data_IF_888311349091
#
_entry.id   IF_888311349091
#
_cell.length_a   1.000
_cell.length_b   1.000
_cell.length_c   1.000
_cell.angle_alpha   90.00
_cell.angle_beta   90.00
_cell.angle_gamma   90.00
#
_symmetry.space_group_name_H-M   'P 1'
#
loop_
_entity.id
_entity.type
_entity.pdbx_description
1 polymer ?
#
# COMPACT_ATOMS: atom_id res chain seq x y z
N UNK A 1 2.96 30.58 -5.36
CA UNK A 1 3.28 31.93 -4.87
C UNK A 1 2.36 32.26 -3.82
N UNK A 2 0.94 31.98 -3.71
CA UNK A 2 -0.05 32.06 -3.06
C UNK A 2 -0.06 31.09 -1.88
N UNK A 3 -0.09 29.60 -2.03
CA UNK A 3 -0.03 28.75 -0.74
C UNK A 3 1.41 28.31 -0.11
N UNK A 4 2.63 29.17 -0.95
CA UNK A 4 3.90 29.52 0.07
C UNK A 4 3.63 30.47 0.96
N UNK A 5 3.23 32.00 0.29
CA UNK A 5 2.36 32.65 1.40
C UNK A 5 1.75 32.11 2.59
N UNK A 6 0.54 31.21 2.55
CA UNK A 6 -0.19 31.18 3.72
C UNK A 6 0.68 29.89 4.44
N UNK A 7 2.02 29.44 3.96
CA UNK A 7 2.75 28.79 4.96
C UNK A 7 3.49 29.68 6.17
N UNK A 8 3.77 30.86 5.28
CA UNK A 8 4.76 31.97 5.88
C UNK A 8 3.53 32.37 7.41
N UNK A 9 2.14 33.24 6.85
CA UNK A 9 1.30 33.23 7.40
C UNK A 9 0.37 32.18 7.61
N UNK A 10 0.41 31.21 8.62
CA UNK A 10 -0.97 31.05 8.84
C UNK A 10 -2.30 31.47 9.29
N UNK A 11 -3.44 31.25 8.39
CA UNK A 11 -4.53 31.95 9.14
C UNK A 11 -4.21 31.38 10.81
N UNK A 12 -5.04 32.50 11.54
CA UNK A 12 -5.26 32.25 13.41
C UNK A 12 -5.85 30.33 13.25
N UNK A 13 -5.21 29.60 14.35
CA UNK A 13 -5.40 28.64 14.13
C UNK A 13 -7.05 28.47 14.58
N UNK A 14 -7.96 28.06 13.28
CA UNK A 14 -9.72 27.84 13.84
C UNK A 14 -9.09 27.44 14.70
N UNK A 15 -10.40 26.77 15.75
CA UNK A 15 -10.48 26.44 17.01
C UNK A 15 -10.71 25.04 16.54
N UNK A 16 -9.44 24.43 16.59
CA UNK A 16 -8.94 22.61 15.98
C UNK A 16 -9.90 22.00 16.87
N UNK A 17 -10.58 20.47 16.23
CA UNK A 17 -11.20 19.75 16.87
C UNK A 17 -10.42 19.70 18.68
N UNK A 18 -9.04 20.11 18.83
CA UNK A 18 -8.29 19.74 19.76
C UNK A 18 -8.93 20.73 20.76
N UNK A 19 -9.12 21.95 20.15
CA UNK A 19 -9.83 22.78 21.87
C UNK A 19 -11.65 22.67 21.87
N UNK A 20 -12.07 22.68 20.49
CA UNK A 20 -13.10 21.77 21.27
C UNK A 20 -13.18 20.40 22.26
N UNK A 21 -12.94 19.12 22.00
CA UNK A 21 -12.03 18.18 22.78
C UNK A 21 -11.77 18.92 24.16
N UNK A 22 -11.35 19.63 24.42
CA UNK A 22 -10.44 20.45 25.25
C UNK A 22 -11.98 21.22 26.11
N UNK A 23 -12.83 21.41 25.57
CA UNK A 23 -13.61 22.32 26.36
C UNK A 23 -14.87 21.27 26.29
N UNK A 24 -15.10 20.52 25.91
CA UNK A 24 -15.89 18.92 26.64
C UNK A 24 -15.71 19.00 27.48
N UNK A 25 -14.23 18.46 27.71
CA UNK A 25 -13.61 17.62 28.90
C UNK A 25 -13.73 18.36 29.82
N UNK A 26 -13.59 19.49 29.78
CA UNK A 26 -13.49 20.65 30.90
C UNK A 26 -14.69 21.27 31.44
N UNK A 27 -15.97 21.15 30.45
CA UNK A 27 -17.20 20.92 31.09
C UNK A 27 -17.19 19.83 31.92
N UNK A 28 -17.22 18.58 31.63
CA UNK A 28 -17.79 16.77 32.09
C UNK A 28 -16.55 17.40 33.24
N UNK A 29 -15.92 17.58 33.23
CA UNK A 29 -14.56 17.68 34.76
C UNK A 29 -15.69 19.10 35.36
N UNK A 30 -16.18 19.49 35.19
CA UNK A 30 -16.65 21.02 35.75
C UNK A 30 -18.12 20.22 36.67
N UNK A 31 -18.75 19.81 35.54
CA UNK A 31 -20.34 19.00 35.81
C UNK A 31 -19.75 18.00 36.86
N UNK A 32 -18.67 17.20 37.10
CA UNK A 32 -18.39 16.25 38.28
C UNK A 32 -17.92 16.86 39.38
N UNK A 33 -17.07 18.13 38.95
CA UNK A 33 -16.49 18.65 40.48
C UNK A 33 -17.79 19.27 41.14
N UNK A 34 -19.10 19.58 40.79
CA UNK A 34 -20.23 19.95 41.23
C UNK A 34 -20.74 18.89 41.82
N UNK A 35 -21.03 17.36 40.80
CA UNK A 35 -21.31 16.91 41.65
C UNK A 35 -21.23 16.27 42.98
N UNK A 36 -19.67 16.37 42.79
CA UNK A 36 -18.59 15.94 44.21
C UNK A 36 -18.52 16.60 44.96
N UNK A 37 -18.94 17.80 44.72
CA UNK A 37 -19.16 18.38 46.19
C UNK A 37 -20.26 18.66 47.26
N UNK A 38 -21.57 18.75 45.70
CA UNK A 38 -22.81 18.52 46.38
C UNK A 38 -22.70 17.13 47.31
N UNK A 39 -22.65 16.19 46.43
CA UNK A 39 -22.38 14.58 47.70
C UNK A 39 -21.50 15.09 49.03
N UNK A 40 -20.13 15.76 48.70
CA UNK A 40 -19.42 16.54 49.97
C UNK A 40 -20.83 16.92 50.99
N UNK A 41 -21.22 17.93 50.79
CA UNK A 41 -22.48 18.80 51.84
C UNK A 41 -23.29 17.91 52.36
N UNK A 42 -24.08 17.00 51.10
CA UNK A 42 -24.65 15.92 51.96
C UNK A 42 -24.20 14.93 52.59
N UNK A 43 -23.21 14.23 52.49
CA UNK A 43 -22.66 13.47 53.67
C UNK A 43 -21.98 14.83 54.84
N UNK A 44 -22.05 15.60 55.00
CA UNK A 44 -21.29 16.20 56.01
C UNK A 44 -22.37 16.39 57.04
N UNK A 45 -23.74 16.81 56.23
CA UNK A 45 -24.80 17.36 56.91
C UNK A 45 -25.76 15.65 57.31
N UNK A 46 -24.57 14.72 57.54
CA UNK A 46 -24.95 13.19 58.42
C UNK A 46 -23.80 13.04 59.13
N UNK A 47 -23.02 13.46 59.72
CA UNK A 47 -21.85 13.84 60.72
C UNK A 47 -20.63 13.21 59.67
N UNK A 48 -20.82 12.98 58.43
CA UNK A 48 -19.19 12.40 57.54
C UNK A 48 -18.21 13.09 57.18
N UNK A 49 -17.11 13.07 57.71
CA UNK A 49 -16.00 13.92 57.13
C UNK A 49 -15.89 13.78 56.03
N UNK A 50 -14.93 15.31 55.74
CA UNK A 50 -14.69 15.38 53.77
C UNK A 50 -13.29 14.54 53.46
N UNK A 51 -12.72 13.53 54.45
CA UNK A 51 -11.46 12.63 54.69
C UNK A 51 -12.43 11.82 54.54
N UNK A 52 -13.35 11.32 55.16
CA UNK A 52 -14.16 9.92 54.84
C UNK A 52 -14.92 9.76 53.82
N UNK A 53 -15.13 11.31 52.97
CA UNK A 53 -15.73 10.97 51.48
C UNK A 53 -14.89 11.00 50.94
N UNK A 54 -13.45 11.71 50.86
CA UNK A 54 -12.73 11.66 50.24
C UNK A 54 -12.25 10.35 49.93
N UNK A 55 -11.92 9.50 50.87
CA UNK A 55 -11.51 8.15 50.63
C UNK A 55 -12.80 7.49 49.96
N UNK A 56 -14.18 7.31 50.13
CA UNK A 56 -15.11 6.53 49.61
C UNK A 56 -15.75 6.53 48.36
N UNK A 57 -14.82 8.17 47.80
CA UNK A 57 -14.82 8.36 46.29
C UNK A 57 -13.68 8.15 45.71
N UNK A 58 -12.59 7.38 46.87
CA UNK A 58 -11.23 7.13 45.80
C UNK A 58 -10.38 8.86 45.33
N UNK A 59 -10.77 9.39 46.22
CA UNK A 59 -9.98 11.07 46.03
C UNK A 59 -9.36 11.26 46.64
N UNK A 60 -8.04 11.89 46.28
CA UNK A 60 -6.88 12.29 47.80
C UNK A 60 -8.04 13.56 48.49
N UNK A 61 -7.56 13.93 50.02
CA UNK A 61 -8.23 14.30 50.68
C UNK A 61 -8.41 15.44 50.29
N UNK A 62 -7.41 16.16 50.07
CA UNK A 62 -6.91 17.26 50.11
C UNK A 62 -7.66 18.06 48.87
N UNK A 63 -7.51 17.43 47.61
CA UNK A 63 -8.04 17.63 46.09
C UNK A 63 -9.69 18.07 46.41
N UNK A 64 -10.15 17.53 47.22
CA UNK A 64 -11.73 17.16 47.80
C UNK A 64 -11.95 18.33 48.60
N UNK A 65 -11.08 18.97 49.66
CA UNK A 65 -10.81 20.15 50.07
C UNK A 65 -10.37 21.12 49.56
N UNK A 66 -9.79 21.17 48.61
CA UNK A 66 -9.44 22.20 47.74
C UNK A 66 -10.99 22.69 46.93
N UNK A 67 -11.77 21.37 46.08
CA UNK A 67 -12.43 21.71 45.71
C UNK A 67 -13.92 22.48 46.32
N UNK A 68 -13.94 22.19 47.57
CA UNK A 68 -15.06 22.64 48.74
C UNK A 68 -14.94 23.44 48.76
N UNK A 69 -13.35 24.15 49.54
CA UNK A 69 -12.98 25.70 49.83
C UNK A 69 -12.88 26.71 48.56
N UNK A 70 -12.71 26.24 47.49
CA UNK A 70 -12.51 26.77 46.28
C UNK A 70 -13.64 27.37 45.87
N UNK A 71 -14.66 27.37 45.53
CA UNK A 71 -15.99 27.19 45.07
C UNK A 71 -16.08 27.34 43.33
N UNK A 72 -14.77 26.63 43.33
CA UNK A 72 -14.12 26.55 41.91
C UNK A 72 -14.80 26.11 40.60
N UNK A 73 -16.02 26.57 40.33
CA UNK A 73 -16.72 25.72 39.11
C UNK A 73 -16.37 27.14 37.98
N UNK A 74 -15.84 27.92 38.12
CA UNK A 74 -15.62 28.76 37.14
C UNK A 74 -14.50 27.65 36.21
N UNK A 75 -14.97 27.90 35.02
CA UNK A 75 -14.03 26.79 33.97
C UNK A 75 -13.06 27.46 33.41
N UNK A 76 -11.68 27.08 34.02
CA UNK A 76 -10.05 27.81 33.54
C UNK A 76 -10.51 27.36 32.23
N UNK A 77 -9.61 29.12 31.92
CA UNK A 77 -9.58 29.66 30.23
C UNK A 77 -8.87 28.38 29.70
N UNK A 78 -9.49 28.22 28.52
CA UNK A 78 -8.58 27.20 27.59
C UNK A 78 -7.31 27.81 27.10
N UNK A 79 -5.82 27.09 27.76
CA UNK A 79 -4.94 27.23 27.88
C UNK A 79 -4.47 26.45 26.77
N UNK A 80 -3.84 26.84 25.57
CA UNK A 80 -3.13 25.66 24.87
C UNK A 80 -2.54 24.96 25.81
N UNK A 81 -2.42 23.44 25.59
CA UNK A 81 -1.49 22.63 25.91
C UNK A 81 -0.05 22.41 25.52
N UNK A 82 0.81 23.11 26.67
CA UNK A 82 2.20 23.27 26.63
C UNK A 82 3.02 24.44 26.38
N UNK A 83 3.91 25.05 26.21
CA UNK A 83 4.47 26.66 26.32
C UNK A 83 4.11 27.10 24.66
N UNK A 84 3.73 28.45 25.44
CA UNK A 84 3.46 28.97 23.59
C UNK A 84 4.67 28.95 22.65
N UNK A 85 4.37 28.31 21.36
CA UNK A 85 5.53 28.55 20.66
C UNK A 85 5.82 29.87 20.28
N UNK A 86 7.16 30.03 20.68
CA UNK A 86 7.55 31.66 20.38
C UNK A 86 7.91 31.01 18.90
N UNK A 87 7.35 31.39 17.70
CA UNK A 87 7.70 31.94 16.49
C UNK A 87 9.00 32.38 15.76
N UNK A 88 9.81 32.15 15.30
CA UNK A 88 10.66 33.07 14.73
C UNK A 88 10.37 33.86 13.73
N UNK A 89 10.69 35.22 13.58
CA UNK A 89 10.39 35.99 12.51
C UNK A 89 9.86 35.76 11.45
N UNK A 90 9.19 36.33 10.52
CA UNK A 90 8.68 36.08 9.22
C UNK A 90 9.93 36.13 8.33
N UNK A 91 10.86 37.25 8.46
CA UNK A 91 11.97 36.75 7.71
C UNK A 91 12.90 35.45 7.86
N UNK A 92 13.33 34.75 8.79
CA UNK A 92 13.72 33.80 9.11
C UNK A 92 13.02 32.86 8.04
N UNK A 93 11.78 32.65 8.85
CA UNK A 93 11.26 31.21 8.31
C UNK A 93 10.94 31.29 6.57
N UNK A 94 10.92 32.33 5.88
CA UNK A 94 11.04 32.78 4.28
C UNK A 94 12.38 32.53 4.15
N UNK A 95 13.53 32.63 4.93
CA UNK A 95 14.76 32.34 4.45
C UNK A 95 14.94 30.81 4.46
N UNK A 96 14.66 29.63 5.49
CA UNK A 96 14.34 28.84 5.50
C UNK A 96 13.43 27.80 4.40
N UNK A 97 12.91 28.63 3.94
CA UNK A 97 11.75 28.23 2.48
C UNK A 97 12.06 28.60 1.46
N UNK A 98 13.24 29.80 1.15
CA UNK A 98 14.43 29.58 0.14
C UNK A 98 15.22 28.73 0.10
N UNK A 99 15.80 28.63 1.18
CA UNK A 99 17.00 26.89 1.24
C UNK A 99 15.91 25.40 0.53
N UNK A 100 14.97 25.72 0.92
CA UNK A 100 13.81 24.41 0.70
C UNK A 100 14.10 24.09 -0.63
N UNK A 101 13.49 25.19 -1.08
CA UNK A 101 13.31 25.54 -2.31
C UNK A 101 14.69 25.16 -3.34
N UNK A 102 15.59 25.41 -3.10
CA UNK A 102 16.99 25.16 -3.57
C UNK A 102 17.24 23.57 -3.22
N UNK A 103 18.02 23.32 -1.84
CA UNK A 103 17.84 21.90 -1.86
C UNK A 103 17.00 20.79 -1.72
N UNK A 104 15.01 21.34 -2.17
CA UNK A 104 14.49 20.21 -2.05
C UNK A 104 14.17 19.83 -0.73
N UNK A 105 12.92 18.57 -1.17
CA UNK A 105 11.56 18.15 -0.34
C UNK A 105 12.84 17.10 1.03
N UNK A 106 13.67 16.84 0.14
CA UNK A 106 14.74 15.93 0.79
C UNK A 106 15.83 16.14 2.05
N UNK A 107 15.94 17.34 1.88
CA UNK A 107 16.81 18.23 3.14
C UNK A 107 15.99 17.79 4.33
N UNK A 108 17.05 17.56 5.61
CA UNK A 108 16.66 16.83 6.67
C UNK A 108 16.73 18.02 7.56
N UNK A 109 16.08 17.84 8.89
CA UNK A 109 16.06 18.65 9.86
C UNK A 109 17.92 19.04 10.48
N UNK A 110 18.05 18.62 10.82
CA UNK A 110 19.62 18.58 10.94
C UNK A 110 20.76 19.76 9.88
N UNK A 111 20.36 19.98 8.65
CA UNK A 111 21.11 20.54 7.27
C UNK A 111 20.43 21.70 7.96
N UNK A 112 18.98 22.14 8.32
CA UNK A 112 18.26 23.06 8.15
C UNK A 112 18.62 23.74 9.77
N UNK A 113 19.37 23.06 10.51
CA UNK A 113 19.46 23.35 11.75
C UNK A 113 20.99 23.86 11.52
N UNK A 114 21.74 23.37 11.19
CA UNK A 114 23.13 24.01 10.57
C UNK A 114 23.01 25.90 10.03
N UNK A 115 21.95 25.80 9.20
CA UNK A 115 21.85 27.20 8.80
C UNK A 115 21.00 28.06 9.53
N UNK A 116 20.23 27.34 10.32
CA UNK A 116 19.40 28.41 10.99
C UNK A 116 19.30 28.05 12.92
N UNK A 117 20.78 28.13 13.42
CA UNK A 117 20.65 27.58 14.71
C UNK A 117 19.78 28.30 15.86
N UNK A 118 19.58 29.40 15.67
CA UNK A 118 18.73 30.23 16.78
C UNK A 118 17.48 29.90 16.71
N UNK A 119 16.67 29.31 14.95
CA UNK A 119 15.30 28.76 15.47
C UNK A 119 15.03 27.27 16.25
N UNK A 120 13.69 27.26 16.36
CA UNK A 120 13.99 26.12 17.41
C UNK A 120 13.81 24.49 16.51
N UNK A 121 14.18 23.29 16.84
CA UNK A 121 14.37 22.18 16.12
C UNK A 121 12.82 22.10 15.56
N UNK A 122 11.64 22.04 16.45
CA UNK A 122 10.23 22.03 16.48
C UNK A 122 9.39 22.90 15.61
N UNK A 123 10.09 24.22 15.04
CA UNK A 123 9.76 25.11 14.21
C UNK A 123 10.12 24.24 12.68
N UNK A 124 11.79 24.08 12.63
CA UNK A 124 12.46 24.04 11.53
C UNK A 124 11.29 22.68 10.91
N UNK A 125 11.12 21.70 11.73
CA UNK A 125 10.70 20.43 11.96
C UNK A 125 9.18 20.53 10.96
N UNK A 126 8.27 21.33 11.43
CA UNK A 126 6.46 22.11 11.09
C UNK A 126 6.79 22.06 9.71
N UNK A 127 8.04 23.60 9.33
CA UNK A 127 8.42 23.99 8.43
C UNK A 127 8.70 23.37 6.95
N UNK A 128 9.11 22.51 7.16
CA UNK A 128 9.55 21.16 6.51
C UNK A 128 8.86 20.35 6.18
N UNK A 129 8.20 19.70 7.07
CA UNK A 129 6.34 19.00 7.13
C UNK A 129 5.54 19.35 5.90
N UNK A 130 5.04 20.99 6.38
CA UNK A 130 4.42 21.89 5.43
C UNK A 130 4.97 21.73 4.01
N UNK A 131 6.38 22.42 3.91
CA UNK A 131 7.05 21.91 2.47
C UNK A 131 6.94 21.19 2.03
N UNK A 132 7.18 19.57 2.28
CA UNK A 132 7.08 18.71 1.86
C UNK A 132 5.50 18.40 1.37
N UNK A 133 4.58 18.81 2.34
CA UNK A 133 3.04 18.63 1.84
C UNK A 133 2.84 19.27 0.55
N UNK A 134 3.22 20.50 0.51
CA UNK A 134 2.99 21.76 -0.95
C UNK A 134 3.68 21.15 -2.05
N UNK A 135 4.94 20.82 -2.05
CA UNK A 135 5.94 19.63 -2.58
C UNK A 135 4.83 18.71 -3.13
N UNK A 136 4.70 17.84 -2.02
CA UNK A 136 4.04 16.62 -2.96
C UNK A 136 2.77 17.31 -3.33
N UNK A 137 1.96 17.51 -2.95
CA UNK A 137 0.81 18.54 -4.22
C UNK A 137 0.49 19.25 -5.26
N UNK A 138 2.01 19.39 -5.63
CA UNK A 138 2.61 20.41 -6.96
C UNK A 138 3.10 19.29 -7.74
N UNK A 139 3.88 18.34 -7.08
CA UNK A 139 4.65 17.41 -8.08
C UNK A 139 4.00 15.87 -7.83
N UNK A 140 2.85 15.81 -8.45
CA UNK A 140 2.17 14.61 -7.92
C UNK A 140 1.87 13.46 -9.92
N UNK A 141 2.73 12.29 -9.21
CA UNK A 141 2.48 11.51 -10.98
C UNK A 141 0.91 10.96 -11.11
N UNK A 142 0.67 11.13 -11.97
CA UNK A 142 -0.14 10.51 -12.47
C UNK A 142 -0.64 8.99 -13.12
N UNK A 143 -0.20 8.18 -12.16
CA UNK A 143 0.20 6.83 -13.10
C UNK A 143 -1.55 6.38 -13.44
N UNK A 144 -1.64 5.48 -14.78
CA UNK A 144 -2.74 4.77 -14.80
C UNK A 144 -2.98 3.97 -13.67
N UNK A 145 -3.65 3.21 -13.18
CA UNK A 145 -4.27 1.93 -12.29
C UNK A 145 -4.77 1.20 -13.24
N UNK A 146 -4.44 -0.19 -13.38
CA UNK A 146 -4.75 -1.40 -14.38
C UNK A 146 -6.15 -1.79 -13.04
N UNK A 147 -6.84 -2.01 -12.97
CA UNK A 147 -8.11 -3.13 -12.94
C UNK A 147 -8.60 -4.03 -13.17
N UNK A 148 -8.39 -4.84 -13.06
CA UNK A 148 -8.77 -6.71 -13.54
C UNK A 148 -9.87 -7.10 -12.73
N UNK A 149 -11.42 -7.11 -13.62
CA UNK A 149 -12.27 -7.22 -13.81
C UNK A 149 -12.76 -8.51 -13.63
N UNK A 150 -12.32 -9.57 -14.30
CA UNK A 150 -12.84 -11.31 -14.40
C UNK A 150 -11.67 -12.26 -13.77
N UNK A 151 -12.43 -12.24 -12.90
CA UNK A 151 -11.60 -14.05 -12.39
C UNK A 151 -11.70 -14.83 -12.59
N UNK A 152 -10.04 -15.10 -13.02
CA UNK A 152 -9.74 -16.50 -14.07
C UNK A 152 -9.23 -16.03 -15.33
N UNK A 153 -9.67 -15.05 -15.83
CA UNK A 153 -9.07 -14.60 -16.94
C UNK A 153 -7.65 -14.00 -17.24
N UNK A 154 -7.22 -13.83 -16.34
CA UNK A 154 -5.83 -12.97 -16.21
C UNK A 154 -4.54 -13.52 -15.11
N UNK A 155 -3.76 -14.79 -15.66
CA UNK A 155 -2.64 -14.86 -14.28
C UNK A 155 -1.71 -14.57 -14.68
N UNK A 156 -1.08 -14.18 -13.43
CA UNK A 156 0.31 -13.70 -13.54
C UNK A 156 1.74 -14.35 -12.77
N UNK A 157 2.47 -14.93 -13.60
CA UNK A 157 3.47 -15.76 -13.05
C UNK A 157 4.62 -15.22 -12.78
N UNK A 158 5.66 -15.83 -12.07
CA UNK A 158 6.63 -15.39 -11.30
C UNK A 158 7.71 -16.48 -10.90
N UNK A 159 8.97 -16.32 -10.87
CA UNK A 159 9.79 -17.46 -9.88
C UNK A 159 10.41 -16.34 -8.56
N UNK A 160 10.63 -17.17 -7.89
CA UNK A 160 10.89 -16.22 -6.30
C UNK A 160 12.41 -17.08 -5.85
N UNK A 161 13.55 -16.47 -5.56
CA UNK A 161 14.13 -17.16 -4.50
C UNK A 161 13.36 -17.26 -3.15
N UNK A 162 13.60 -18.62 -2.26
CA UNK A 162 13.60 -19.18 -1.01
C UNK A 162 14.93 -17.76 0.09
N UNK A 163 14.96 -17.64 0.82
CA UNK A 163 16.38 -17.35 1.61
C UNK A 163 17.18 -18.33 1.98
N UNK A 164 16.95 -20.00 2.10
CA UNK A 164 17.51 -20.75 2.09
C UNK A 164 17.05 -22.04 1.19
N UNK A 165 17.15 -22.97 0.76
CA UNK A 165 17.05 -23.94 -0.03
C UNK A 165 14.95 -24.57 0.80
N UNK A 166 14.03 -24.98 0.46
CA UNK A 166 12.87 -25.33 1.23
C UNK A 166 13.00 -26.98 1.42
N UNK A 167 12.98 -27.46 2.80
CA UNK A 167 13.04 -28.79 3.09
C UNK A 167 14.81 -29.16 2.41
N UNK A 168 15.71 -28.14 2.37
CA UNK A 168 17.22 -28.31 1.60
C UNK A 168 17.27 -28.93 0.50
N UNK A 169 16.15 -28.58 -0.46
CA UNK A 169 15.74 -29.51 -1.74
C UNK A 169 15.70 -28.18 -2.53
N UNK A 170 14.63 -27.45 -2.49
CA UNK A 170 13.79 -26.30 -3.42
C UNK A 170 14.47 -24.40 -3.21
N UNK A 171 15.33 -24.62 -3.81
CA UNK A 171 15.97 -22.90 -3.42
C UNK A 171 14.87 -22.39 -4.45
N UNK A 172 13.61 -22.34 -5.52
CA UNK A 172 12.73 -21.14 -6.01
C UNK A 172 11.52 -22.11 -5.23
N UNK A 173 10.79 -21.02 -5.66
CA UNK A 173 9.62 -20.56 -5.64
C UNK A 173 8.54 -20.04 -7.13
N UNK A 174 7.90 -21.28 -7.50
CA UNK A 174 6.95 -20.52 -8.95
C UNK A 174 5.51 -20.13 -8.20
N UNK A 175 5.27 -18.31 -8.33
CA UNK A 175 4.25 -17.96 -8.07
C UNK A 175 3.69 -17.96 -9.21
N UNK A 176 2.13 -18.30 -8.78
CA UNK A 176 0.50 -18.11 -9.84
C UNK A 176 -0.01 -17.27 -9.07
N UNK A 177 -0.67 -16.04 -9.66
CA UNK A 177 -1.57 -15.35 -9.10
C UNK A 177 -2.53 -14.72 -10.20
N UNK A 178 -4.06 -14.65 -9.87
CA UNK A 178 -5.40 -14.23 -10.66
C UNK A 178 -4.82 -12.73 -10.23
N UNK A 179 -4.95 -12.23 -11.42
CA UNK A 179 -5.25 -10.69 -11.15
C UNK A 179 -6.51 -10.10 -10.60
N UNK A 180 -7.09 -10.76 -11.21
CA UNK A 180 -8.73 -9.78 -10.63
C UNK A 180 -9.43 -10.44 -8.97
N UNK A 181 -9.06 -11.71 -8.81
CA UNK A 181 -9.62 -11.83 -7.40
C UNK A 181 -8.45 -11.69 -6.47
N UNK A 182 -7.15 -11.85 -7.08
CA UNK A 182 -6.00 -11.96 -6.28
C UNK A 182 -5.44 -13.25 -5.52
N UNK A 183 -6.21 -13.96 -6.20
CA UNK A 183 -6.18 -15.38 -5.78
C UNK A 183 -4.35 -15.96 -6.06
N UNK A 184 -4.38 -17.01 -4.83
CA UNK A 184 -2.74 -17.44 -5.05
C UNK A 184 -3.22 -18.62 -5.67
N UNK A 185 -3.04 -19.01 -6.83
CA UNK A 185 -3.06 -20.08 -7.67
C UNK A 185 -2.00 -21.36 -6.90
N UNK A 186 -1.02 -20.63 -6.90
CA UNK A 186 0.73 -21.37 -6.63
C UNK A 186 0.92 -20.50 -6.11
N UNK A 187 2.00 -21.29 -4.95
CA UNK A 187 3.42 -20.77 -4.30
C UNK A 187 4.28 -22.10 -4.05
N UNK A 188 4.66 -22.50 -5.18
CA UNK A 188 5.34 -23.79 -5.42
C UNK A 188 6.57 -24.03 -5.16
N UNK A 189 7.27 -24.87 -4.46
CA UNK A 189 8.52 -25.13 -4.74
C UNK A 189 9.13 -25.91 -5.81
N UNK A 190 10.45 -25.33 -6.79
CA UNK A 190 10.98 -25.66 -7.61
C UNK A 190 12.24 -26.11 -7.39
N UNK A 191 12.62 -26.71 -7.97
CA UNK A 191 14.44 -27.06 -7.99
C UNK A 191 14.84 -25.93 -8.97
N UNK A 192 14.15 -25.77 -9.99
CA UNK A 192 15.00 -24.45 -10.97
C UNK A 192 14.26 -23.65 -11.65
N UNK A 193 14.23 -22.77 -12.28
CA UNK A 193 13.56 -21.75 -12.72
C UNK A 193 13.31 -22.33 -14.13
N UNK A 194 12.50 -23.24 -14.27
CA UNK A 194 12.95 -23.87 -15.80
C UNK A 194 11.28 -24.12 -17.15
N UNK A 195 11.42 -24.42 -18.17
CA UNK A 195 9.97 -24.11 -18.45
C UNK A 195 9.60 -25.50 -17.83
N UNK A 196 10.07 -26.37 -18.37
CA UNK A 196 9.92 -27.55 -17.53
C UNK A 196 8.66 -28.03 -16.30
N UNK A 197 9.43 -27.17 -15.13
CA UNK A 197 8.65 -27.26 -14.12
C UNK A 197 7.42 -25.80 -14.05
N UNK A 198 7.75 -25.28 -15.01
CA UNK A 198 6.61 -24.14 -15.33
C UNK A 198 5.37 -25.27 -16.03
N UNK A 199 5.64 -25.96 -17.28
CA UNK A 199 4.42 -26.34 -17.98
C UNK A 199 3.80 -27.85 -17.25
N UNK A 200 4.58 -28.13 -15.79
CA UNK A 200 4.14 -28.98 -14.64
C UNK A 200 3.24 -28.46 -14.36
N UNK A 201 3.69 -27.73 -13.71
CA UNK A 201 2.80 -26.88 -12.63
C UNK A 201 1.68 -26.14 -13.28
N UNK A 202 1.48 -25.08 -14.57
CA UNK A 202 0.19 -25.18 -15.37
C UNK A 202 -0.96 -26.66 -15.93
N UNK A 203 -0.02 -27.27 -16.16
CA UNK A 203 -0.72 -28.64 -16.37
C UNK A 203 -1.70 -28.92 -15.53
N UNK A 204 -1.74 -28.83 -14.26
CA UNK A 204 -2.24 -29.34 -12.72
C UNK A 204 -3.66 -27.95 -12.93
N UNK A 205 -2.37 -26.45 -12.72
CA UNK A 205 -3.79 -25.57 -12.50
C UNK A 205 -4.92 -25.50 -13.57
N UNK A 206 -4.24 -26.14 -14.79
CA UNK A 206 -5.55 -26.02 -15.78
C UNK A 206 -6.41 -27.23 -15.72
N UNK A 207 -6.33 -28.17 -15.21
CA UNK A 207 -6.38 -29.51 -14.98
C UNK A 207 -7.55 -29.09 -14.07
N UNK A 208 -7.35 -28.06 -12.52
CA UNK A 208 -8.06 -28.20 -11.53
C UNK A 208 -8.96 -26.67 -11.85
N UNK A 209 -8.51 -25.69 -12.35
CA UNK A 209 -9.31 -24.54 -12.62
C UNK A 209 -9.65 -24.10 -13.99
N UNK A 210 -9.23 -24.70 -15.17
CA UNK A 210 -9.14 -24.49 -16.63
C UNK A 210 -8.49 -23.24 -16.56
N UNK A 211 -7.88 -23.61 -18.06
CA UNK A 211 -6.67 -22.73 -18.66
C UNK A 211 -7.35 -20.95 -18.35
N UNK A 212 -6.40 -19.72 -18.61
CA UNK A 212 -7.02 -18.10 -18.52
C UNK A 212 -7.10 -18.51 -19.71
N UNK A 213 -7.22 -16.83 -20.32
CA UNK A 213 -7.21 -16.37 -21.59
C UNK A 213 -5.65 -15.55 -21.29
N UNK A 214 -5.10 -15.15 -20.64
CA UNK A 214 -4.14 -14.64 -20.87
C UNK A 214 -2.87 -15.44 -19.45
N UNK A 215 -1.83 -15.20 -19.81
CA UNK A 215 -0.43 -15.80 -18.52
C UNK A 215 0.23 -14.50 -18.87
N UNK A 216 0.39 -13.33 -17.66
CA UNK A 216 1.65 -12.38 -18.20
C UNK A 216 2.29 -12.75 -17.48
N UNK A 217 3.72 -12.71 -17.73
CA UNK A 217 5.18 -13.05 -17.87
C UNK A 217 5.93 -12.11 -17.74
N UNK A 218 7.41 -12.31 -16.93
CA UNK A 218 8.30 -11.41 -16.86
C UNK A 218 9.39 -11.78 -18.59
N UNK A 219 10.32 -11.42 -18.94
CA UNK A 219 11.16 -11.98 -20.30
C UNK A 219 12.31 -13.11 -19.46
N UNK A 220 11.81 -13.93 -18.62
CA UNK A 220 12.99 -15.22 -18.49
C UNK A 220 12.73 -15.87 -19.04
N UNK A 221 13.55 -16.52 -18.92
CA UNK A 221 14.35 -17.54 -20.46
C UNK A 221 12.91 -19.01 -20.02
N UNK A 222 12.68 -19.50 -18.92
CA UNK A 222 11.51 -20.07 -18.70
C UNK A 222 10.25 -20.07 -19.63
N UNK A 223 9.89 -18.43 -19.02
CA UNK A 223 9.13 -18.04 -20.34
C UNK A 223 8.88 -17.92 -22.26
N UNK A 224 9.94 -17.89 -21.93
CA UNK A 224 10.90 -17.56 -23.76
C UNK A 224 10.60 -18.92 -24.27
N UNK A 225 10.81 -20.15 -23.59
CA UNK A 225 11.02 -20.87 -24.26
C UNK A 225 9.94 -21.43 -24.87
N UNK A 226 9.93 -22.17 -26.35
CA UNK A 226 9.58 -22.71 -27.25
C UNK A 226 7.83 -23.67 -26.73
N UNK A 227 8.72 -24.52 -26.18
CA UNK A 227 8.10 -25.92 -25.43
C UNK A 227 6.96 -25.37 -24.74
N UNK A 228 6.91 -24.07 -23.64
CA UNK A 228 6.06 -23.46 -23.10
C UNK A 228 4.85 -23.05 -24.10
N UNK A 229 5.06 -22.16 -25.06
CA UNK A 229 4.27 -22.06 -26.06
C UNK A 229 3.60 -22.54 -26.76
N UNK A 230 3.90 -23.72 -27.49
CA UNK A 230 3.75 -25.37 -28.08
C UNK A 230 2.43 -25.90 -26.75
N UNK A 231 2.51 -25.97 -25.73
CA UNK A 231 1.92 -26.21 -24.60
C UNK A 231 0.75 -25.18 -24.29
N UNK A 232 0.60 -23.97 -24.76
CA UNK A 232 -0.55 -22.70 -24.28
C UNK A 232 -1.58 -22.76 -25.89
N UNK A 233 -0.78 -22.89 -27.16
CA UNK A 233 -1.27 -22.61 -28.63
C UNK A 233 -2.76 -23.65 -28.30
N UNK A 234 -2.83 -24.58 -28.53
CA UNK A 234 -3.38 -25.71 -28.56
C UNK A 234 -5.07 -25.35 -27.51
N UNK A 235 -4.51 -24.73 -26.58
CA UNK A 235 -5.13 -23.70 -25.20
C UNK A 235 -5.82 -22.58 -26.23
N UNK A 236 -5.60 -21.97 -26.62
CA UNK A 236 -5.64 -20.62 -27.09
C UNK A 236 -4.93 -19.19 -25.68
N UNK A 237 -4.64 -19.74 -25.09
CA UNK A 237 -3.83 -19.51 -23.88
C UNK A 237 -2.94 -18.28 -24.53
N UNK A 238 -2.56 -16.94 -24.50
CA UNK A 238 -1.90 -15.81 -24.88
C UNK A 238 -0.90 -15.73 -23.40
N UNK A 239 0.04 -15.87 -24.45
CA UNK A 239 1.58 -14.98 -22.95
C UNK A 239 1.53 -13.21 -23.51
N UNK A 240 1.50 -12.87 -22.25
CA UNK A 240 1.83 -11.46 -22.32
C UNK A 240 2.66 -10.98 -21.83
N UNK A 241 3.98 -10.84 -22.11
CA UNK A 241 5.36 -10.71 -21.34
C UNK A 241 5.00 -8.77 -21.10
N UNK A 242 6.15 -8.15 -20.10
CA UNK A 242 6.11 -7.51 -19.48
C UNK A 242 7.50 -6.46 -20.42
N UNK A 243 7.12 -4.93 -20.37
CA UNK A 243 8.22 -4.59 -21.04
C UNK A 243 9.31 -4.86 -20.56
N UNK A 244 10.30 -3.83 -21.55
CA UNK A 244 11.73 -4.49 -20.69
C UNK A 244 11.93 -3.29 -19.74
N UNK A 245 12.48 -3.15 -19.00
CA UNK A 245 13.15 -2.21 -17.84
C UNK A 245 11.54 -1.07 -16.97
N UNK A 246 10.64 -2.23 -17.06
CA UNK A 246 9.23 -1.49 -16.51
C UNK A 246 8.60 -1.94 -15.70
N UNK A 247 9.38 -2.21 -14.29
CA UNK A 247 9.31 -3.19 -13.04
C UNK A 247 8.07 -2.70 -12.81
N UNK A 248 7.45 -1.93 -12.86
CA UNK A 248 6.15 -1.50 -12.08
C UNK A 248 5.11 -2.41 -12.99
N UNK A 249 5.07 -2.56 -13.84
CA UNK A 249 4.39 -3.78 -14.56
C UNK A 249 3.70 -4.71 -14.21
N UNK A 250 4.68 -5.37 -13.30
CA UNK A 250 4.44 -6.65 -12.81
C UNK A 250 3.96 -6.30 -10.60
N UNK A 251 3.72 -5.18 -10.77
CA UNK A 251 3.78 -4.51 -9.19
C UNK A 251 2.85 -5.72 -8.61
N UNK A 252 1.65 -6.30 -9.05
CA UNK A 252 0.16 -6.78 -8.67
C UNK A 252 1.12 -8.01 -8.47
N UNK A 253 1.75 -8.20 -8.96
CA UNK A 253 2.53 -10.03 -8.37
C UNK A 253 3.97 -9.82 -7.54
N UNK A 254 4.90 -8.78 -7.45
CA UNK A 254 5.33 -9.08 -7.17
C UNK A 254 5.13 -7.97 -4.86
N UNK A 255 4.46 -7.44 -5.43
CA UNK A 255 3.14 -7.86 -3.73
C UNK A 255 2.56 -8.94 -3.16
N UNK A 256 2.10 -9.41 -4.32
CA UNK A 256 1.35 -11.22 -4.24
C UNK A 256 2.46 -11.74 -3.38
N UNK A 257 3.96 -11.93 -3.99
CA UNK A 257 5.00 -12.67 -3.78
C UNK A 257 5.59 -12.21 -2.33
N UNK A 258 6.03 -10.54 -2.26
CA UNK A 258 6.48 -10.35 -1.04
C UNK A 258 5.58 -10.24 0.20
N UNK A 259 3.93 -10.75 -0.20
CA UNK A 259 2.93 -10.92 1.14
C UNK A 259 3.02 -12.60 1.56
N UNK A 260 3.56 -13.32 0.56
CA UNK A 260 3.69 -14.85 0.38
C UNK A 260 5.18 -14.85 1.06
N UNK A 261 6.09 -14.12 0.97
CA UNK A 261 7.35 -14.50 1.38
C UNK A 261 7.38 -14.12 3.17
N UNK A 262 6.19 -13.26 3.39
CA UNK A 262 6.36 -12.54 4.87
C UNK A 262 5.72 -13.76 5.65
N UNK A 263 4.58 -14.21 5.25
CA UNK A 263 3.92 -15.20 5.53
C UNK A 263 4.53 -16.71 5.93
N UNK A 264 5.25 -17.41 5.00
CA UNK A 264 6.04 -18.15 5.09
C UNK A 264 6.87 -18.05 6.20
N UNK A 265 7.70 -16.98 6.16
CA UNK A 265 8.49 -16.38 7.28
C UNK A 265 7.89 -16.22 8.59
N UNK A 266 6.97 -15.87 8.93
CA UNK A 266 6.14 -15.79 10.18
C UNK A 266 5.39 -17.61 10.46
N UNK A 267 4.98 -18.53 9.42
CA UNK A 267 4.85 -19.65 9.95
C UNK A 267 6.21 -20.68 10.57
N UNK A 268 7.21 -20.34 9.38
CA UNK A 268 8.61 -21.11 10.30
C UNK A 268 8.95 -20.32 11.29
N UNK A 269 8.85 -18.63 11.47
CA UNK A 269 9.53 -18.40 12.77
C UNK A 269 8.37 -19.24 13.97
N UNK A 270 7.28 -18.85 13.74
CA UNK A 270 5.92 -19.67 14.91
C UNK A 270 6.33 -20.95 15.38
N UNK A 271 7.08 -21.85 13.97
CA UNK A 271 7.60 -23.45 14.31
C UNK A 271 8.67 -23.50 14.85
N UNK A 272 9.77 -22.46 15.29
CA UNK A 272 10.58 -22.45 15.85
C UNK A 272 12.44 -22.72 14.77
N UNK A 273 11.57 -22.44 13.50
CA UNK A 273 12.69 -22.70 12.45
C UNK A 273 12.86 -21.38 11.54
N UNK A 274 12.76 -20.01 12.07
CA UNK A 274 13.12 -19.16 11.33
C UNK A 274 14.03 -18.85 10.17
N UNK A 275 13.90 -18.83 8.93
CA UNK A 275 14.48 -19.15 7.60
C UNK A 275 14.65 -20.17 7.09
N UNK A 276 14.60 -21.16 7.73
CA UNK A 276 14.54 -22.41 7.31
C UNK A 276 13.16 -23.27 6.94
N UNK A 277 12.29 -22.20 5.77
CA UNK A 277 11.00 -22.81 5.19
C UNK A 277 11.04 -23.90 4.89
N UNK A 278 9.72 -24.64 5.04
CA UNK A 278 9.41 -26.18 4.82
C UNK A 278 8.37 -26.22 4.04
N UNK A 279 7.61 -27.27 3.12
CA UNK A 279 6.57 -27.14 2.41
C UNK A 279 5.40 -26.86 3.29
N UNK A 280 5.27 -27.21 4.46
CA UNK A 280 4.10 -26.59 5.24
C UNK A 280 3.98 -25.53 5.69
N UNK A 281 4.35 -24.57 5.68
CA UNK A 281 4.88 -23.00 6.08
C UNK A 281 4.33 -22.59 4.36
N UNK A 282 5.08 -23.26 3.25
CA UNK A 282 4.69 -22.81 2.04
C UNK A 282 3.22 -22.48 1.92
N UNK A 283 2.57 -23.97 1.85
CA UNK A 283 1.47 -24.41 1.64
C UNK A 283 0.63 -23.62 3.18
N UNK A 284 0.83 -23.47 4.35
CA UNK A 284 -0.23 -22.64 5.24
C UNK A 284 -0.21 -21.25 4.54
N UNK A 285 0.77 -20.36 3.89
CA UNK A 285 1.27 -18.90 3.76
C UNK A 285 0.53 -18.91 2.31
N UNK A 286 0.35 -19.84 1.39
CA UNK A 286 -1.12 -19.51 0.85
C UNK A 286 -2.05 -20.00 1.01
N UNK A 287 -2.79 -20.96 1.69
CA UNK A 287 -4.03 -20.67 2.42
C UNK A 287 -4.13 -19.50 3.07
N UNK A 288 -3.62 -19.04 4.15
CA UNK A 288 -3.64 -17.67 4.77
C UNK A 288 -3.87 -16.65 4.01
N UNK A 289 -2.83 -16.59 2.74
CA UNK A 289 -2.74 -15.32 2.34
C UNK A 289 -4.65 -15.15 1.25
N UNK A 290 -4.85 -16.50 0.64
CA UNK A 290 -6.48 -16.75 0.14
C UNK A 290 -7.51 -16.40 1.02
N UNK A 291 -7.20 -17.08 2.32
CA UNK A 291 -8.21 -17.19 2.97
C UNK A 291 -8.58 -15.56 4.36
N UNK A 292 -7.06 -14.58 4.32
CA UNK A 292 -7.39 -13.28 5.33
C UNK A 292 -7.04 -12.15 4.82
N UNK A 293 -6.42 -12.05 3.37
CA UNK A 293 -6.23 -11.10 2.60
C UNK A 293 -7.12 -9.95 2.07
N UNK A 294 -7.23 -8.78 2.02
CA UNK A 294 -8.66 -8.19 1.89
C UNK A 294 -7.86 -7.00 0.98
N UNK A 295 -7.55 -7.26 -0.28
CA UNK A 295 -6.75 -6.60 -1.49
C UNK A 295 -7.48 -5.07 -1.87
N UNK A 296 -8.96 -5.10 -1.41
CA UNK A 296 -9.76 -4.12 -1.75
C UNK A 296 -10.21 -3.55 -0.69
N UNK A 297 -9.54 -3.56 0.34
CA UNK A 297 -9.82 -2.60 1.93
C UNK A 297 -10.50 -3.81 2.79
N UNK A 298 -10.86 -3.43 4.10
CA UNK A 298 -10.64 -3.91 5.09
C UNK A 298 -12.30 -4.87 4.67
N UNK A 299 -13.45 -4.26 4.18
CA UNK A 299 -15.25 -4.86 3.85
C UNK A 299 -14.60 -5.45 2.59
N UNK A 300 -13.62 -5.66 1.71
CA UNK A 300 -13.78 -6.29 0.67
C UNK A 300 -13.33 -7.68 1.07
N UNK A 301 -14.09 -8.38 -0.54
CA UNK A 301 -14.32 -10.31 -0.55
C UNK A 301 -12.62 -10.08 -0.19
N UNK A 302 -12.64 -11.89 0.22
CA UNK A 302 -11.34 -12.44 0.38
C UNK A 302 -10.45 -12.85 -1.14
N UNK A 303 -9.18 -13.25 -1.42
CA UNK A 303 -9.00 -13.71 -2.62
C UNK A 303 -10.17 -15.09 -2.85
N UNK A 304 -10.05 -16.19 -1.74
CA UNK A 304 -10.80 -17.21 -2.66
C UNK A 304 -12.23 -16.91 -1.94
N UNK A 305 -12.90 -15.98 -1.90
CA UNK A 305 -14.11 -15.77 -2.01
C UNK A 305 -14.35 -15.29 -3.11
N UNK A 306 -13.86 -14.25 -3.95
CA UNK A 306 -13.84 -14.17 -5.22
C UNK A 306 -13.61 -15.11 -6.49
N UNK A 307 -12.62 -15.88 -5.86
CA UNK A 307 -12.41 -16.90 -6.83
C UNK A 307 -12.98 -18.04 -6.73
N UNK A 308 -13.86 -18.49 -5.82
CA UNK A 308 -14.96 -19.38 -5.59
C UNK A 308 -16.07 -18.96 -6.44
N UNK A 309 -16.39 -17.99 -6.17
CA UNK A 309 -17.67 -16.97 -6.92
C UNK A 309 -17.73 -16.54 -8.62
N UNK A 310 -16.20 -16.92 -8.78
CA UNK A 310 -16.21 -16.69 -10.24
C UNK A 310 -16.66 -17.72 -11.14
N UNK A 311 -17.32 -17.40 -12.61
CA UNK A 311 -17.88 -17.85 -14.19
C UNK A 311 -16.25 -18.64 -14.07
N UNK A 312 -16.42 -19.87 -14.72
CA UNK A 312 -15.59 -20.65 -15.65
C UNK A 312 -15.58 -20.62 -16.56
N UNK A 313 -14.00 -19.96 -17.00
CA UNK A 313 -14.30 -19.83 -18.83
C UNK A 313 -14.18 -21.16 -19.52
N UNK A 314 -14.76 -20.89 -21.22
CA UNK A 314 -14.92 -21.89 -21.42
C UNK A 314 -13.53 -22.03 -22.66
N UNK A 315 -13.69 -23.01 -23.22
CA UNK A 315 -13.01 -23.13 -24.75
C UNK A 315 -13.66 -21.82 -26.13
N UNK A 316 -15.14 -21.33 -25.82
CA UNK A 316 -15.84 -20.91 -26.38
C UNK A 316 -15.48 -19.32 -26.07
N UNK A 317 -14.98 -18.94 -24.98
CA UNK A 317 -14.62 -17.92 -24.04
C UNK A 317 -13.22 -17.74 -24.87
N UNK A 318 -12.74 -18.26 -25.27
CA UNK A 318 -10.98 -18.51 -25.09
C UNK A 318 -10.55 -18.13 -27.30
N UNK A 319 -11.95 -19.32 -27.54
CA UNK A 319 -11.65 -18.58 -29.11
C UNK A 319 -12.39 -17.37 -29.57
N UNK A 320 -13.25 -16.22 -28.71
CA UNK A 320 -13.71 -15.41 -28.71
C UNK A 320 -12.14 -14.33 -28.89
N UNK A 321 -12.32 -14.50 -27.43
CA UNK A 321 -10.76 -13.93 -26.77
C UNK A 321 -9.48 -13.47 -27.96
N UNK A 322 -9.51 -14.90 -28.26
CA UNK A 322 -8.27 -15.32 -29.27
C UNK A 322 -8.90 -14.88 -30.64
N UNK A 323 -9.74 -14.48 -31.14
CA UNK A 323 -10.66 -14.01 -32.32
C UNK A 323 -10.18 -12.25 -31.89
N UNK A 324 -10.73 -11.96 -30.98
CA UNK A 324 -10.59 -10.57 -30.61
C UNK A 324 -8.73 -9.88 -30.91
N UNK A 325 -7.81 -10.77 -30.53
CA UNK A 325 -6.88 -10.46 -30.14
C UNK A 325 -6.35 -10.71 -31.64
N UNK A 326 -6.57 -11.05 -32.45
CA UNK A 326 -6.35 -11.03 -34.20
C UNK A 326 -6.56 -9.86 -34.49
N UNK A 327 -7.71 -9.37 -34.35
CA UNK A 327 -8.59 -8.28 -35.02
C UNK A 327 -7.63 -7.13 -33.95
N UNK A 328 -7.55 -7.12 -33.37
CA UNK A 328 -6.90 -5.66 -32.40
C UNK A 328 -4.99 -5.62 -32.79
N UNK A 329 -4.44 -7.02 -33.19
CA UNK A 329 -3.33 -6.97 -34.18
C UNK A 329 -3.54 -6.67 -35.28
N UNK A 330 -4.50 -6.87 -36.17
CA UNK A 330 -4.41 -6.52 -37.78
C UNK A 330 -4.28 -4.67 -37.27
N UNK A 331 -5.66 -3.97 -36.36
CA UNK A 331 -5.25 -2.48 -36.07
C UNK A 331 -4.46 -1.63 -36.04
N UNK A 332 -3.83 -2.91 -34.78
CA UNK A 332 -2.40 -2.01 -34.38
C UNK A 332 -1.56 -1.83 -35.61
N UNK A 333 -0.97 -2.67 -36.46
CA UNK A 333 -0.36 -3.07 -37.24
C UNK A 333 -0.79 -2.24 -38.40
N UNK A 334 -1.77 -1.73 -38.73
CA UNK A 334 -2.04 -0.73 -39.88
C UNK A 334 -1.89 0.80 -39.59
N UNK A 335 -2.02 0.54 -37.67
CA UNK A 335 -1.93 1.83 -37.15
C UNK A 335 -0.55 2.33 -37.74
N UNK A 336 0.31 1.34 -36.75
CA UNK A 336 1.96 1.57 -36.79
C UNK A 336 2.54 1.27 -38.42
N UNK A 337 1.93 1.24 -39.15
CA UNK A 337 2.59 0.90 -40.61
C UNK A 337 3.28 0.12 -41.06
N UNK A 338 3.19 -1.34 -40.42
CA UNK A 338 3.69 -2.33 -40.28
C UNK A 338 2.83 -3.22 -41.81
N UNK A 339 3.45 -3.25 -42.55
CA UNK A 339 3.16 -4.47 -43.79
C UNK A 339 2.82 -5.17 -43.61
N UNK A 340 2.33 -6.27 -44.03
CA UNK A 340 1.68 -7.86 -43.89
C UNK A 340 3.40 -8.75 -43.97
N UNK A 341 4.06 -8.44 -44.90
CA UNK A 341 4.98 -9.05 -45.71
C UNK A 341 6.36 -8.83 -44.52
N UNK A 342 6.52 -7.79 -43.39
CA UNK A 342 7.68 -7.07 -43.03
C UNK A 342 8.06 -8.10 -41.58
N UNK A 343 9.20 -8.27 -42.03
CA UNK A 343 10.68 -9.16 -41.69
C UNK A 343 10.68 -8.14 -39.71
N UNK A 344 9.56 -8.61 -38.87
CA UNK A 344 9.46 -8.14 -37.36
C UNK A 344 10.84 -8.70 -36.50
N UNK A 345 11.96 -7.76 -35.61
CA UNK A 345 12.81 -8.33 -34.46
C UNK A 345 11.36 -8.96 -33.55
N UNK A 346 12.10 -10.34 -32.79
CA UNK A 346 11.75 -10.64 -31.61
C UNK A 346 10.71 -9.58 -30.78
N UNK A 347 11.31 -8.43 -30.24
CA UNK A 347 11.16 -7.13 -29.90
C UNK A 347 9.69 -6.64 -30.01
N UNK A 348 9.96 -6.18 -31.56
CA UNK A 348 8.80 -5.47 -32.03
C UNK A 348 7.99 -6.48 -32.01
N UNK A 349 7.60 -7.76 -32.27
CA UNK A 349 6.50 -8.71 -32.41
C UNK A 349 5.96 -8.65 -30.82
N UNK A 350 6.69 -8.77 -29.99
CA UNK A 350 6.29 -8.73 -28.77
C UNK A 350 5.80 -7.56 -28.27
N UNK A 351 5.78 -6.24 -28.80
CA UNK A 351 5.49 -5.17 -28.41
C UNK A 351 4.29 -5.18 -28.82
N UNK A 352 4.26 -5.34 -30.31
CA UNK A 352 2.58 -5.20 -30.87
C UNK A 352 2.27 -6.04 -30.56
N UNK A 353 2.13 -7.43 -30.12
CA UNK A 353 1.37 -8.15 -29.61
C UNK A 353 0.73 -8.11 -28.26
N UNK A 354 1.66 -7.61 -27.46
CA UNK A 354 1.53 -6.96 -26.54
C UNK A 354 0.05 -5.41 -26.00
N UNK A 355 0.95 -4.93 -27.23
CA UNK A 355 -0.49 -3.94 -27.60
C UNK A 355 -1.97 -4.42 -28.06
N UNK A 356 -2.06 -5.29 -28.73
CA UNK A 356 -3.21 -6.11 -29.24
C UNK A 356 -3.58 -6.79 -28.10
N UNK A 357 -3.34 -7.81 -27.12
CA UNK A 357 -3.74 -8.01 -26.07
C UNK A 357 -4.23 -6.82 -25.17
N UNK A 358 -3.59 -6.03 -25.13
CA UNK A 358 -3.64 -4.64 -24.10
C UNK A 358 -5.84 -4.14 -24.21
N UNK A 359 -5.32 -3.90 -25.76
CA UNK A 359 -6.18 -3.97 -26.65
C UNK A 359 -7.71 -4.56 -26.50
N UNK A 360 -7.70 -5.93 -26.61
CA UNK A 360 -8.77 -6.86 -26.38
C UNK A 360 -9.14 -7.20 -25.08
N UNK A 361 -7.93 -6.96 -24.17
CA UNK A 361 -8.64 -6.96 -22.54
C UNK A 361 -9.53 -6.02 -22.33
N UNK A 362 -9.07 -4.86 -22.88
CA UNK A 362 -10.07 -3.28 -22.68
C UNK A 362 -11.44 -3.20 -23.55
N UNK A 363 -11.05 -3.98 -24.53
CA UNK A 363 -12.81 -4.12 -25.53
C UNK A 363 -13.74 -5.29 -24.59
N UNK A 364 -13.22 -6.37 -24.13
CA UNK A 364 -14.00 -7.40 -23.72
C UNK A 364 -14.02 -6.70 -22.08
N UNK A 365 -13.66 -5.69 -21.75
CA UNK A 365 -14.23 -5.07 -20.89
C UNK A 365 -13.31 -5.82 -19.06
N UNK A 366 -12.04 -6.74 -19.58
CA UNK A 366 -11.63 -7.75 -18.65
C UNK A 366 -10.35 -6.72 -17.79
N UNK A 367 -9.59 -6.01 -17.90
CA UNK A 367 -8.94 -4.57 -18.24
C UNK A 367 -9.22 -3.14 -17.88
N UNK A 368 -9.48 -2.56 -17.28
CA UNK A 368 -9.96 -1.07 -16.79
C UNK A 368 -9.00 -0.34 -16.77
N UNK A 369 -8.44 0.91 -17.21
CA UNK A 369 -7.20 1.79 -16.62
C UNK A 369 -8.22 2.59 -16.22
N UNK A 370 -7.57 3.35 -14.84
CA UNK A 370 -8.19 4.61 -13.92
C UNK A 370 -7.44 5.32 -13.48
N UNK A 371 -6.92 6.90 -13.68
CA UNK A 371 -5.54 7.80 -13.48
C UNK A 371 -6.18 7.80 -11.67
N UNK A 372 -4.80 7.88 -11.43
CA UNK A 372 -4.57 7.95 -9.86
C UNK A 372 -3.62 9.02 -9.48
N UNK A 373 -3.84 10.33 -8.73
CA UNK A 373 -3.09 11.38 -8.22
C UNK A 373 -2.04 10.31 -7.34
N UNK A 374 -0.89 10.53 -7.67
CA UNK A 374 0.23 9.30 -6.27
C UNK A 374 1.30 10.87 -5.82
N UNK A 375 1.34 10.88 -5.10
CA UNK A 375 2.17 12.25 -4.50
C UNK A 375 3.21 11.59 -4.70
N UNK A 376 5.17 12.18 -5.13
CA UNK A 376 5.81 11.97 -5.59
C UNK A 376 6.89 11.65 -3.97
N UNK A 377 7.28 10.19 -3.77
CA UNK A 377 8.00 9.63 -2.89
C UNK A 377 9.07 10.85 -2.64
N UNK A 378 8.89 11.53 -0.96
CA UNK A 378 10.48 12.23 -0.93
C UNK A 378 11.66 11.37 -0.69
N UNK A 379 12.91 10.99 -1.74
CA UNK A 379 13.25 9.94 -1.41
C UNK A 379 14.68 10.78 -1.01
N UNK A 380 15.49 10.45 -0.01
CA UNK A 380 16.91 11.11 0.68
C UNK A 380 17.70 10.52 -0.90
N UNK A 381 18.21 11.30 -1.40
CA UNK A 381 19.63 10.84 -2.19
C UNK A 381 20.51 10.86 -0.82
N UNK A 382 21.00 9.70 -0.92
CA UNK A 382 21.78 9.29 -0.54
C UNK A 382 23.01 9.88 -1.31
N UNK A 383 23.92 11.02 -0.45
CA UNK A 383 24.98 11.45 -1.69
C UNK A 383 25.58 10.40 -2.36
N UNK A 384 25.93 10.36 -3.67
CA UNK A 384 26.67 9.81 -4.64
C UNK A 384 27.77 10.51 -3.98
N UNK A 385 28.92 9.66 -3.19
CA UNK A 385 30.08 10.19 -3.29
C UNK A 385 30.61 10.50 -4.56
N UNK A 386 30.54 11.54 -5.15
CA UNK A 386 31.41 12.11 -6.65
C UNK A 386 33.18 12.20 -5.68
N UNK A 387 33.71 10.87 -6.14
CA UNK A 387 35.11 10.63 -6.43
C UNK A 387 35.34 11.46 -7.56
#
# INVERSE_FOLDING_TARGET
>A
MKRLHDLVHPSPPVAGRGLARQYEQRQRETLLRHHVVALADWTAQRGWSLAATAQRLHLAPRTLVHWYEHGGFAVAPLVPLGRPTMRSPRAQRQAVLEVLDELGPATSVATLRDGFPAMARAELDDLLRRYRRVWQQRHQHAPHVLHWQLPGAVWALDFAEAPVPIDGRYPYLLAVRDLASHQQLAWWPVPAPTAAETILLLRALFATHGPPLVLKTDNGSAFLAEALREELVPLEVRLLFSPPQTPRYNGALEAGIGSLKTRTERHASRAGHPTLWTLDDVAHAQEEANATARPQGERGATPHALWSGRRRLTSADRRLFAATVRCQREEVNAQEGVAEEASLSAQEERRLQRAAIRRALVERGILRFTRRRIPLPITSTKSANIM
#
